data_IF_992320586073
#
_entry.id   IF_992320586073
#
_cell.length_a   1.000
_cell.length_b   1.000
_cell.length_c   1.000
_cell.angle_alpha   90.00
_cell.angle_beta   90.00
_cell.angle_gamma   90.00
#
_symmetry.space_group_name_H-M   'P 1'
#
loop_
_entity.id
_entity.type
_entity.pdbx_description
1 polymer ?
#
# COMPACT_ATOMS: atom_id res chain seq x y z
N UNK A 1 -35.33 -11.28 -5.78
CA UNK A 1 -34.08 -11.55 -4.97
C UNK A 1 -32.92 -10.34 -5.26
N UNK A 2 -32.58 -9.22 -4.60
CA UNK A 2 -31.37 -8.81 -5.02
C UNK A 2 -30.36 -9.54 -5.42
N UNK A 3 -29.36 -9.41 -6.35
CA UNK A 3 -28.32 -10.22 -7.21
C UNK A 3 -26.88 -9.94 -5.88
N UNK A 4 -26.64 -11.14 -5.32
CA UNK A 4 -26.15 -11.27 -4.38
C UNK A 4 -24.14 -11.14 -4.97
N UNK A 5 -24.04 -11.70 -6.29
CA UNK A 5 -23.19 -11.28 -6.95
C UNK A 5 -22.57 -10.14 -7.35
N UNK A 6 -23.14 -9.35 -7.59
CA UNK A 6 -22.73 -7.66 -7.92
C UNK A 6 -22.15 -7.33 -6.38
N UNK A 7 -22.92 -7.19 -5.20
CA UNK A 7 -22.83 -7.29 -4.21
C UNK A 7 -21.35 -7.40 -3.42
N UNK A 8 -21.56 -8.90 -3.57
CA UNK A 8 -19.87 -9.15 -2.91
C UNK A 8 -18.52 -8.81 -4.13
N UNK A 9 -19.29 -8.84 -5.03
CA UNK A 9 -18.23 -7.86 -6.38
C UNK A 9 -17.98 -6.65 -5.92
N UNK A 10 -18.64 -6.06 -5.30
CA UNK A 10 -18.46 -4.57 -5.22
C UNK A 10 -17.70 -4.18 -3.54
N UNK A 11 -17.45 -5.31 -2.60
CA UNK A 11 -16.59 -4.95 -1.63
C UNK A 11 -15.47 -4.82 -1.79
N UNK A 12 -14.50 -3.89 -0.98
CA UNK A 12 -13.02 -4.30 -1.01
C UNK A 12 -12.38 -5.14 -0.58
N UNK A 13 -13.07 -5.72 0.38
CA UNK A 13 -12.44 -7.00 1.39
C UNK A 13 -12.43 -7.73 0.44
N UNK A 14 -13.24 -8.31 -0.51
CA UNK A 14 -13.28 -9.52 -1.59
C UNK A 14 -12.55 -9.44 -2.45
N UNK A 15 -11.92 -8.11 -2.64
CA UNK A 15 -10.69 -7.80 -3.64
C UNK A 15 -8.93 -8.06 -2.68
N UNK A 16 -9.12 -7.28 -1.65
CA UNK A 16 -7.73 -7.43 -0.81
C UNK A 16 -7.88 -8.60 -0.83
N UNK A 17 -8.78 -9.94 -0.27
CA UNK A 17 -8.40 -11.27 -0.47
C UNK A 17 -7.81 -12.39 -1.47
N UNK A 18 -8.43 -11.49 -2.72
CA UNK A 18 -7.94 -11.97 -3.77
C UNK A 18 -6.43 -11.13 -4.08
N UNK A 19 -6.09 -9.93 -3.87
CA UNK A 19 -4.76 -9.91 -3.77
C UNK A 19 -3.83 -10.44 -2.91
N UNK A 20 -4.40 -10.46 -1.75
CA UNK A 20 -3.73 -11.20 -1.08
C UNK A 20 -2.84 -12.92 -1.23
N UNK A 21 -4.20 -13.26 -1.77
CA UNK A 21 -3.79 -14.81 -2.19
C UNK A 21 -2.92 -14.59 -3.26
N UNK A 22 -2.94 -13.65 -4.57
CA UNK A 22 -1.85 -13.44 -5.45
C UNK A 22 -0.47 -12.92 -4.88
N UNK A 23 -0.57 -12.34 -3.87
CA UNK A 23 0.75 -11.69 -3.21
C UNK A 23 1.29 -13.49 -2.34
N UNK A 24 0.63 -13.75 -2.10
CA UNK A 24 1.04 -15.29 -1.64
C UNK A 24 2.00 -16.00 -2.06
N UNK A 25 1.14 -16.41 -3.51
CA UNK A 25 1.75 -16.77 -4.90
C UNK A 25 3.10 -16.47 -5.32
N UNK A 26 2.92 -15.08 -5.45
CA UNK A 26 3.97 -14.46 -5.82
C UNK A 26 5.55 -14.44 -4.87
N UNK A 27 6.47 -14.54 -5.68
CA UNK A 27 7.71 -14.16 -5.07
C UNK A 27 8.19 -12.78 -4.51
N UNK A 28 8.61 -12.46 -3.49
CA UNK A 28 8.81 -11.01 -3.30
C UNK A 28 9.37 -10.60 -4.07
N UNK A 29 10.23 -10.83 -5.17
CA UNK A 29 10.57 -9.99 -6.12
C UNK A 29 10.13 -9.37 -6.91
N UNK A 30 9.28 -10.27 -7.50
CA UNK A 30 8.35 -9.87 -8.20
C UNK A 30 7.28 -9.14 -8.06
N UNK A 31 6.69 -9.31 -6.80
CA UNK A 31 5.68 -8.14 -6.11
C UNK A 31 6.30 -6.57 -6.07
N UNK A 32 8.02 -6.45 -5.67
CA UNK A 32 8.26 -5.76 -6.10
C UNK A 32 8.49 -5.05 -6.87
N UNK A 33 8.42 -6.16 -8.18
CA UNK A 33 8.72 -5.67 -9.76
C UNK A 33 7.67 -5.32 -10.20
N UNK A 34 5.97 -5.69 -9.90
CA UNK A 34 5.04 -4.90 -10.00
C UNK A 34 5.00 -3.54 -9.32
N UNK A 35 5.21 -3.12 -8.00
CA UNK A 35 4.47 -2.15 -7.38
C UNK A 35 6.15 -0.96 -6.93
N UNK A 36 7.26 -1.35 -7.29
CA UNK A 36 8.06 -0.45 -7.23
C UNK A 36 8.47 0.71 -8.74
N UNK A 37 7.61 0.53 -9.62
CA UNK A 37 7.16 1.86 -10.67
C UNK A 37 6.41 2.78 -10.44
N UNK A 38 5.11 1.98 -9.68
CA UNK A 38 4.15 2.68 -9.49
C UNK A 38 4.20 3.65 -8.16
N UNK A 39 5.30 2.95 -7.27
CA UNK A 39 5.53 3.96 -6.03
C UNK A 39 6.99 4.79 -6.32
N UNK A 40 7.26 4.85 -7.46
CA UNK A 40 8.46 5.97 -7.98
C UNK A 40 9.45 5.52 -6.81
N UNK A 41 9.88 4.63 -6.99
CA UNK A 41 11.38 3.63 -6.37
C UNK A 41 12.02 3.26 -6.86
N UNK A 42 13.37 3.58 -6.64
CA UNK A 42 14.79 3.71 -7.34
C UNK A 42 14.82 1.83 -7.93
N UNK A 43 15.38 1.89 -8.94
CA UNK A 43 15.76 0.25 -9.23
C UNK A 43 16.78 -0.17 -8.33
N UNK A 44 17.24 -1.42 -8.79
CA UNK A 44 18.09 -2.00 -7.82
C UNK A 44 18.20 -2.38 -6.59
N UNK A 45 16.71 -1.68 -5.84
CA UNK A 45 16.26 -1.87 -4.73
C UNK A 45 16.13 -3.59 -4.46
N UNK A 46 16.35 -4.41 -3.05
CA UNK A 46 15.92 -5.55 -2.70
C UNK A 46 14.94 -5.59 -1.85
N UNK A 47 13.78 -6.28 -2.02
CA UNK A 47 12.77 -6.13 -0.93
C UNK A 47 12.28 -7.95 -0.69
N UNK A 48 11.99 -8.02 0.90
CA UNK A 48 11.53 -8.92 1.05
C UNK A 48 9.72 -8.89 1.56
N UNK A 49 9.07 -9.40 1.25
CA UNK A 49 7.31 -9.61 1.81
C UNK A 49 7.96 -10.14 3.78
N UNK A 50 7.55 -9.39 4.85
CA UNK A 50 7.92 -9.58 5.90
C UNK A 50 6.72 -10.85 6.35
N UNK A 51 5.49 -10.88 5.27
CA UNK A 51 4.74 -12.10 5.56
C UNK A 51 2.91 -11.49 6.16
N UNK A 52 2.10 -12.19 6.24
CA UNK A 52 1.05 -11.88 6.51
C UNK A 52 0.32 -11.17 8.02
N UNK A 53 1.67 -11.33 9.05
CA UNK A 53 1.76 -11.34 10.20
C UNK A 53 2.59 -10.08 10.93
N UNK A 54 1.87 -9.10 10.20
CA UNK A 54 3.22 -7.79 10.21
C UNK A 54 3.30 -7.17 11.50
N UNK A 55 2.56 -7.37 12.57
CA UNK A 55 1.99 -7.09 14.21
C UNK A 55 3.41 -8.07 14.97
N UNK A 56 3.43 -9.29 14.37
CA UNK A 56 4.78 -10.52 14.81
C UNK A 56 5.68 -10.02 14.33
N UNK A 57 5.76 -9.64 13.51
CA UNK A 57 7.09 -9.54 12.57
C UNK A 57 7.78 -8.23 12.78
N UNK A 58 6.92 -7.52 13.67
CA UNK A 58 7.06 -6.08 14.22
C UNK A 58 7.42 -5.53 15.65
N UNK A 59 7.35 -7.18 16.50
CA UNK A 59 7.32 -7.12 17.72
C UNK A 59 6.30 -6.16 18.66
N UNK A 60 5.18 -6.58 17.63
CA UNK A 60 4.07 -5.33 18.50
C UNK A 60 3.08 -6.54 18.96
N UNK A 61 2.74 -6.14 20.15
CA UNK A 61 2.13 -7.11 20.74
C UNK A 61 0.79 -7.55 20.38
N UNK A 62 0.65 -8.79 20.19
CA UNK A 62 -0.34 -9.42 20.15
C UNK A 62 -2.02 -8.99 19.68
N UNK A 63 -2.45 -8.27 21.00
CA UNK A 63 -3.32 -7.71 21.17
C UNK A 63 -3.61 -5.48 21.00
N UNK A 64 -2.67 -5.34 19.86
CA UNK A 64 -2.72 -3.84 19.55
C UNK A 64 -2.24 -3.92 17.72
N UNK A 65 -3.23 -4.65 17.40
CA UNK A 65 -3.88 -4.35 15.99
C UNK A 65 -3.92 -3.21 15.38
N UNK A 66 -2.59 -2.65 15.07
CA UNK A 66 -2.94 -1.03 14.54
C UNK A 66 -3.46 -0.90 13.26
N UNK A 67 -3.06 -1.36 12.14
CA UNK A 67 -3.24 -1.43 10.92
C UNK A 67 -3.04 -2.63 10.24
N UNK A 68 -3.71 -3.54 9.13
CA UNK A 68 -2.98 -4.29 8.03
C UNK A 68 -3.01 -3.12 6.72
N UNK A 69 -1.58 -3.25 6.28
CA UNK A 69 -1.65 -2.71 4.59
C UNK A 69 -2.12 -3.92 3.73
N UNK A 70 -2.25 -3.23 2.29
CA UNK A 70 -2.59 -3.58 1.77
C UNK A 70 -1.67 -4.63 1.16
N UNK A 71 -0.44 -4.04 1.18
CA UNK A 71 1.19 -4.30 0.93
C UNK A 71 2.17 -3.72 1.59
N UNK A 72 3.05 -4.47 2.37
CA UNK A 72 4.14 -3.70 3.40
C UNK A 72 5.60 -4.88 2.47
N UNK A 73 6.13 -3.95 1.58
CA UNK A 73 7.48 -5.14 1.42
C UNK A 73 8.88 -4.10 2.03
N UNK A 74 9.97 -4.40 2.47
CA UNK A 74 10.88 -4.77 3.65
C UNK A 74 12.30 -4.54 2.46
N UNK A 75 12.94 -3.98 2.72
CA UNK A 75 14.51 -3.83 1.76
C UNK A 75 15.50 -3.67 2.78
N UNK A 76 16.72 -3.66 2.26
CA UNK A 76 17.65 -3.29 3.15
C UNK A 76 17.94 -1.73 3.18
N UNK A 77 17.32 -1.27 2.27
CA UNK A 77 17.81 0.41 2.41
C UNK A 77 15.98 0.71 1.62
N UNK A 78 14.92 0.15 1.68
CA UNK A 78 13.93 0.60 1.59
C UNK A 78 12.70 0.23 2.26
N UNK A 79 11.70 0.87 2.61
CA UNK A 79 10.44 0.52 3.01
C UNK A 79 9.11 0.69 1.87
N UNK A 80 8.58 -0.13 1.29
CA UNK A 80 7.45 0.06 0.40
C UNK A 80 6.15 -0.28 0.86
N UNK A 81 5.06 1.08 0.80
CA UNK A 81 4.15 0.81 1.55
C UNK A 81 3.13 0.84 0.45
N UNK A 82 1.83 0.29 0.57
CA UNK A 82 0.53 0.09 -0.78
C UNK A 82 -0.47 0.27 -0.34
N UNK A 83 -1.94 1.12 0.15
CA UNK A 83 -2.95 1.15 0.39
C UNK A 83 -4.03 1.17 -1.04
N UNK A 84 -4.43 -0.05 -0.83
CA UNK A 84 -5.95 0.30 -1.91
C UNK A 84 -6.68 0.79 -1.41
N UNK A 85 -8.00 1.29 -2.41
CA UNK A 85 -9.56 2.20 -2.08
C UNK A 85 -9.51 2.08 -3.71
N UNK A 86 -10.96 1.48 -3.67
CA UNK A 86 -12.03 1.60 -4.36
C UNK A 86 -13.03 2.60 -4.44
N UNK A 87 -13.01 2.81 -2.82
CA UNK A 87 -14.22 3.89 -2.42
C UNK A 87 -13.96 4.46 -1.15
N UNK A 88 -13.19 3.39 -0.25
CA UNK A 88 -13.01 3.69 1.27
C UNK A 88 -12.38 4.87 0.92
N UNK A 89 -12.75 6.01 1.59
CA UNK A 89 -11.28 7.35 2.31
C UNK A 89 -10.29 6.50 2.94
N UNK A 90 -9.18 7.77 2.91
CA UNK A 90 -8.31 7.85 3.47
C UNK A 90 -8.18 9.00 4.55
N UNK A 91 -7.51 8.83 5.54
CA UNK A 91 -7.02 10.01 6.82
C UNK A 91 -6.07 10.04 6.96
N UNK A 92 -5.45 11.07 8.12
CA UNK A 92 -4.62 11.33 8.77
C UNK A 92 -4.22 10.67 10.19
N UNK A 93 -5.91 9.68 10.73
CA UNK A 93 -5.77 8.84 11.59
C UNK A 93 -4.70 7.14 10.10
N UNK A 94 -5.17 6.92 9.14
CA UNK A 94 -4.40 5.82 8.48
C UNK A 94 -3.25 6.62 8.58
N UNK A 95 -2.92 7.75 7.63
CA UNK A 95 -1.95 8.07 7.58
C UNK A 95 -0.07 8.03 8.61
N UNK A 96 -1.12 7.91 9.91
CA UNK A 96 -0.24 8.02 11.35
C UNK A 96 -0.01 6.42 11.58
N UNK A 97 -1.50 5.80 11.32
CA UNK A 97 -0.85 4.81 11.28
C UNK A 97 0.47 3.55 10.61
N UNK A 98 0.23 4.26 9.12
CA UNK A 98 1.23 3.80 8.86
C UNK A 98 2.60 4.68 9.27
N UNK A 99 2.63 5.30 9.67
CA UNK A 99 3.98 6.09 9.88
C UNK A 99 4.69 5.22 11.67
N UNK A 100 3.39 4.72 11.61
CA UNK A 100 3.85 3.80 13.21
C UNK A 100 4.20 2.78 13.37
N UNK A 101 3.86 1.91 12.19
CA UNK A 101 4.65 0.82 11.59
C UNK A 101 5.91 1.00 11.19
N UNK A 102 5.93 1.93 10.13
CA UNK A 102 7.84 2.57 9.66
C UNK A 102 8.17 2.69 11.12
N UNK A 103 8.19 3.61 11.99
CA UNK A 103 9.06 3.63 13.00
C UNK A 103 9.54 2.47 13.99
N UNK A 104 8.10 1.53 13.95
CA UNK A 104 8.59 0.45 14.69
C UNK A 104 9.40 -0.41 13.89
N UNK A 105 9.01 -0.65 12.49
CA UNK A 105 10.25 -1.59 11.87
C UNK A 105 11.33 -0.88 11.85
N UNK A 106 11.61 0.76 11.53
CA UNK A 106 12.97 1.14 12.07
C UNK A 106 13.30 1.63 13.31
N UNK A 107 13.03 0.90 14.41
CA UNK A 107 13.73 0.47 15.41
C UNK A 107 14.20 -0.80 15.93
N UNK A 108 13.32 -1.87 15.06
CA UNK A 108 13.95 -3.49 15.28
C UNK A 108 14.75 -3.60 14.22
N UNK A 109 14.76 -2.94 13.24
CA UNK A 109 15.31 -3.56 11.98
C UNK A 109 16.81 -2.43 11.45
N UNK A 110 16.67 -1.49 11.71
CA UNK A 110 17.40 -0.21 11.42
C UNK A 110 16.68 1.04 10.26
N UNK A 111 17.35 2.20 10.13
CA UNK A 111 16.92 3.25 9.58
C UNK A 111 16.91 2.52 8.28
N UNK A 112 16.00 3.48 7.19
CA UNK A 112 15.62 3.18 5.68
C UNK A 112 15.76 4.48 5.00
N UNK A 113 16.38 4.52 3.92
CA UNK A 113 16.37 6.37 3.26
C UNK A 113 15.12 6.24 2.03
N UNK A 114 14.43 5.06 1.72
CA UNK A 114 13.68 4.68 1.12
C UNK A 114 12.40 4.50 1.17
N UNK A 115 11.93 5.90 2.08
CA UNK A 115 10.18 5.03 2.70
C UNK A 115 8.73 5.62 2.01
N UNK A 116 8.26 4.72 1.17
CA UNK A 116 6.93 5.11 0.48
C UNK A 116 5.54 4.75 0.77
N UNK A 117 4.92 5.08 1.03
CA UNK A 117 3.36 5.46 0.73
C UNK A 117 2.24 5.66 -0.05
N UNK A 118 2.22 4.82 -0.92
CA UNK A 118 1.32 5.20 -2.32
C UNK A 118 -0.27 4.37 -1.85
N UNK A 119 -0.78 5.40 -2.16
CA UNK A 119 -2.32 5.11 -2.13
C UNK A 119 -2.77 5.33 -3.82
N UNK A 120 -3.75 3.92 -4.37
CA UNK A 120 -4.01 3.32 -5.18
C UNK A 120 -5.80 3.52 -5.29
N UNK A 121 -6.05 4.56 -5.98
CA UNK A 121 -7.36 5.25 -5.78
C UNK A 121 -8.39 5.15 -7.45
N UNK A 122 -9.75 5.11 -7.12
CA UNK A 122 -10.51 5.11 -8.78
C UNK A 122 -10.78 6.61 -8.82
N UNK A 123 -10.65 8.02 -8.17
CA UNK A 123 -11.00 9.00 -8.49
C UNK A 123 -9.87 9.66 -9.57
N UNK A 124 -10.50 10.43 -10.50
CA UNK A 124 -9.70 10.83 -11.55
C UNK A 124 -8.50 11.35 -11.58
N UNK A 125 -8.01 11.99 -10.90
CA UNK A 125 -6.85 12.85 -10.23
C UNK A 125 -6.68 12.44 -8.69
N UNK A 126 -5.89 10.99 -8.74
CA UNK A 126 -5.54 10.52 -6.93
C UNK A 126 -5.30 11.65 -6.27
N UNK A 127 -4.34 12.14 -6.77
CA UNK A 127 -3.64 12.86 -6.08
C UNK A 127 -4.23 14.56 -5.10
N UNK A 128 -5.40 14.54 -5.62
CA UNK A 128 -5.75 15.92 -5.39
C UNK A 128 -6.94 15.29 -4.33
N UNK A 129 -7.64 13.90 -4.86
CA UNK A 129 -8.40 13.24 -4.01
C UNK A 129 -7.77 12.73 -2.20
N UNK A 130 -6.30 12.71 -2.85
CA UNK A 130 -5.82 12.06 -1.28
C UNK A 130 -5.37 13.43 -0.49
N UNK A 131 -4.77 14.54 -1.03
CA UNK A 131 -4.84 15.59 0.03
C UNK A 131 -6.02 16.28 0.06
N UNK A 132 -7.18 16.22 -0.71
CA UNK A 132 -8.26 16.58 0.03
C UNK A 132 -8.85 15.75 1.27
N UNK A 133 -8.45 14.45 1.16
CA UNK A 133 -9.01 13.34 2.18
C UNK A 133 -8.35 13.44 3.14
N UNK A 134 -6.85 13.86 3.31
CA UNK A 134 -6.29 14.13 4.27
C UNK A 134 -6.13 15.76 4.81
N UNK A 135 -6.54 16.57 4.02
CA UNK A 135 -6.46 17.93 4.50
C UNK A 135 -5.53 18.98 4.62
N UNK A 136 -4.60 18.45 3.67
CA UNK A 136 -2.80 18.85 3.66
C UNK A 136 -2.48 18.55 2.17
N UNK A 137 -1.57 18.96 1.79
CA UNK A 137 -0.86 18.68 0.59
C UNK A 137 -0.21 17.43 0.68
N UNK A 138 0.24 16.81 -0.46
CA UNK A 138 1.45 15.63 -0.36
C UNK A 138 2.65 16.56 0.41
N UNK A 139 3.10 17.47 0.04
CA UNK A 139 4.30 18.24 -0.04
C UNK A 139 4.11 18.68 1.59
N UNK A 140 2.99 18.83 2.28
CA UNK A 140 2.88 19.77 3.43
C UNK A 140 3.22 18.42 4.31
N UNK A 141 3.08 17.56 4.16
CA UNK A 141 2.86 16.20 4.88
C UNK A 141 4.61 16.35 5.61
N UNK A 142 5.66 16.50 5.19
CA UNK A 142 6.51 16.85 5.61
C UNK A 142 6.64 17.48 6.83
N UNK A 143 5.95 18.43 6.63
CA UNK A 143 6.14 19.90 7.58
C UNK A 143 4.93 20.13 8.65
N UNK A 144 4.20 18.63 8.95
CA UNK A 144 3.24 18.20 9.78
C UNK A 144 3.75 17.93 11.16
N UNK A 145 3.31 18.46 12.69
CA UNK A 145 3.67 18.60 13.67
C UNK A 145 3.59 16.90 13.83
N UNK A 146 5.01 16.32 14.79
CA UNK A 146 4.49 15.32 15.43
C UNK A 146 2.84 14.75 16.21
N UNK A 147 2.58 16.06 17.26
CA UNK A 147 1.90 16.10 18.06
C UNK A 147 0.46 16.16 16.93
N UNK A 148 0.48 17.20 16.05
CA UNK A 148 -0.87 17.06 15.14
C UNK A 148 -0.69 15.78 14.29
N UNK A 149 -0.13 15.43 13.82
CA UNK A 149 -0.20 13.75 13.64
C UNK A 149 -0.82 12.86 14.64
N UNK A 150 0.18 12.76 15.84
CA UNK A 150 -0.78 11.88 16.93
C UNK A 150 -1.73 11.54 17.40
N UNK A 151 -2.53 13.38 17.01
CA UNK A 151 -3.61 13.94 17.82
C UNK A 151 -4.88 13.34 16.64
N UNK A 152 -4.58 13.02 15.30
CA UNK A 152 -5.13 12.25 14.48
C UNK A 152 -5.79 10.66 14.43
N UNK A 153 -4.55 10.08 15.39
CA UNK A 153 -4.70 8.76 15.79
C UNK A 153 -5.35 7.86 16.67
N UNK A 154 -6.54 7.53 16.42
CA UNK A 154 -7.39 6.79 17.25
C UNK A 154 -6.78 5.40 18.04
N UNK A 155 -5.94 4.83 16.77
CA UNK A 155 -5.56 3.72 18.01
C UNK A 155 -4.25 3.95 18.67
N UNK A 156 -4.63 3.96 19.99
CA UNK A 156 -3.77 4.02 21.40
C UNK A 156 -2.02 3.89 20.83
N UNK A 157 -2.20 2.27 20.74
CA UNK A 157 -0.79 2.15 20.35
C UNK A 157 0.29 2.79 19.30
N UNK A 158 -0.09 3.13 18.13
CA UNK A 158 0.05 3.95 17.42
C UNK A 158 0.16 5.21 17.42
N UNK A 159 -0.42 5.77 18.40
CA UNK A 159 -0.29 7.29 19.03
C UNK A 159 1.01 7.23 19.82
N UNK A 160 0.99 5.86 20.47
CA UNK A 160 2.34 6.18 21.91
C UNK A 160 3.67 5.69 20.72
N UNK A 161 3.25 4.71 19.47
CA UNK A 161 4.86 4.88 18.98
C UNK A 161 4.78 6.33 18.41
N UNK A 162 4.08 7.06 17.79
CA UNK A 162 4.52 8.42 17.01
C UNK A 162 4.91 9.21 17.91
N UNK A 163 4.52 9.12 19.41
CA UNK A 163 4.86 10.44 20.73
C UNK A 163 6.02 9.31 21.39
N UNK A 164 6.98 8.66 21.26
CA UNK A 164 7.68 8.01 21.87
C UNK A 164 9.26 8.75 21.40
N UNK A 165 9.07 8.84 20.46
CA UNK A 165 10.69 9.64 20.39
C UNK A 165 10.28 10.16 18.91
N UNK A 166 9.97 11.63 19.65
CA UNK A 166 9.42 12.78 18.59
C UNK A 166 10.92 12.97 17.49
N UNK A 167 11.82 13.21 17.47
CA UNK A 167 13.04 13.06 16.54
C UNK A 167 12.74 12.17 15.47
N UNK A 168 12.68 10.59 15.74
CA UNK A 168 12.49 9.57 15.21
C UNK A 168 11.56 9.86 13.92
N UNK A 169 10.20 10.50 14.72
CA UNK A 169 8.59 10.62 14.26
C UNK A 169 9.32 11.95 13.32
N UNK A 170 9.84 12.77 13.48
CA UNK A 170 9.98 14.18 12.38
C UNK A 170 10.82 13.63 11.39
N UNK A 171 12.16 13.11 11.70
CA UNK A 171 13.13 12.21 10.67
C UNK A 171 12.04 11.62 9.85
N UNK A 172 11.24 10.76 10.26
CA UNK A 172 10.57 10.29 9.64
C UNK A 172 9.21 10.83 8.52
N UNK A 173 8.61 11.69 8.86
CA UNK A 173 7.80 12.50 8.34
C UNK A 173 8.54 13.63 7.18
N UNK A 174 10.02 13.65 7.21
CA UNK A 174 10.81 14.51 6.38
C UNK A 174 11.07 13.66 5.33
N UNK A 175 10.95 11.98 5.67
CA UNK A 175 12.01 11.14 4.74
C UNK A 175 10.75 11.04 3.89
N UNK A 176 9.62 10.47 4.19
CA UNK A 176 8.46 9.46 3.98
C UNK A 176 8.20 10.83 2.41
N UNK A 177 7.96 10.01 1.12
CA UNK A 177 7.19 10.25 0.29
C UNK A 177 5.88 9.59 0.02
N UNK A 178 5.23 10.11 0.20
CA UNK A 178 3.05 10.05 -0.10
C UNK A 178 3.20 10.39 -1.78
N UNK A 179 2.13 9.06 -2.51
CA UNK A 179 1.96 9.17 -3.43
C UNK A 179 0.65 8.40 -3.97
N UNK A 180 -0.38 8.98 -5.45
CA UNK A 180 -1.33 8.66 -5.07
C UNK A 180 -1.34 8.54 -6.93
N UNK A 181 -1.84 6.98 -7.03
CA UNK A 181 -1.89 6.98 -8.38
C UNK A 181 -3.55 6.20 -8.66
N UNK A 182 -3.49 5.87 -9.62
CA UNK A 182 -5.26 5.46 -10.41
C UNK A 182 -4.81 3.83 -10.34
N UNK A 183 -6.38 3.19 -10.52
CA UNK A 183 -6.02 1.77 -10.46
C UNK A 183 -5.81 1.13 -11.93
N UNK A 184 -6.20 2.63 -13.09
CA UNK A 184 -5.63 2.35 -14.72
C UNK A 184 -3.78 2.10 -14.65
N UNK A 185 -3.32 2.32 -13.69
CA UNK A 185 -1.72 2.80 -13.60
C UNK A 185 -1.16 1.33 -13.08
N UNK A 186 -1.97 0.54 -11.53
CA UNK A 186 -1.78 -0.61 -11.60
C UNK A 186 -2.45 -1.77 -12.72
N UNK A 187 -3.51 -1.55 -13.18
CA UNK A 187 -3.81 -2.56 -14.34
C UNK A 187 -2.99 -2.77 -15.65
N UNK A 188 -2.65 -1.34 -15.77
CA UNK A 188 -1.75 -1.41 -17.26
C UNK A 188 -0.40 -2.11 -16.70
N UNK A 189 0.20 -1.52 -15.65
CA UNK A 189 1.40 -2.92 -14.94
C UNK A 189 1.11 -3.97 -15.00
N UNK A 190 0.03 -4.67 -14.51
CA UNK A 190 -0.53 -6.14 -14.66
C UNK A 190 -0.20 -6.51 -15.93
N UNK A 191 -1.08 -6.20 -16.64
CA UNK A 191 -1.06 -6.52 -18.20
C UNK A 191 0.38 -6.42 -18.79
N UNK A 192 1.19 -5.31 -18.87
CA UNK A 192 2.32 -5.28 -18.99
C UNK A 192 3.42 -6.36 -18.57
N UNK A 193 3.50 -6.47 -17.60
CA UNK A 193 4.20 -8.12 -16.86
C UNK A 193 3.33 -9.40 -17.45
N UNK A 194 2.27 -9.98 -17.16
CA UNK A 194 1.85 -10.96 -18.13
C UNK A 194 2.32 -10.83 -19.41
N UNK A 195 1.59 -9.72 -20.66
CA UNK A 195 2.40 -10.09 -20.92
C UNK A 195 4.26 -10.08 -21.38
N UNK A 196 4.74 -9.89 -20.91
CA UNK A 196 6.15 -9.82 -20.94
C UNK A 196 6.73 -11.37 -20.36
N UNK A 197 5.58 -12.55 -19.82
CA UNK A 197 5.96 -13.57 -19.29
C UNK A 197 6.30 -14.31 -19.85
N UNK A 198 7.41 -15.31 -20.06
CA UNK A 198 7.58 -16.38 -20.95
C UNK A 198 6.68 -17.48 -21.22
N UNK A 199 7.10 -17.89 -22.22
CA UNK A 199 5.99 -19.33 -22.48
C UNK A 199 6.55 -20.13 -21.69
N UNK A 200 7.45 -21.08 -21.29
CA UNK A 200 7.76 -21.55 -19.97
C UNK A 200 6.62 -22.38 -18.85
N UNK A 201 6.71 -23.22 -18.25
CA UNK A 201 5.27 -23.89 -17.39
C UNK A 201 5.44 -22.48 -16.15
N UNK A 202 6.54 -22.20 -15.40
CA UNK A 202 6.51 -20.95 -14.47
C UNK A 202 5.68 -19.94 -14.90
N UNK A 203 6.25 -19.07 -16.37
CA UNK A 203 6.02 -17.68 -17.43
C UNK A 203 4.71 -17.58 -17.18
N UNK A 204 3.52 -19.05 -17.93
CA UNK A 204 2.65 -19.25 -18.30
C UNK A 204 1.97 -19.03 -16.81
N UNK A 205 2.57 -19.64 -15.45
CA UNK A 205 1.61 -19.78 -14.42
C UNK A 205 1.92 -18.02 -13.58
N UNK A 206 2.71 -17.55 -13.89
CA UNK A 206 3.03 -16.13 -13.80
C UNK A 206 1.91 -15.18 -14.26
N UNK A 207 1.93 -15.25 -15.22
CA UNK A 207 1.07 -14.46 -16.35
C UNK A 207 -0.37 -14.60 -15.99
N UNK A 208 -0.95 -15.57 -15.96
CA UNK A 208 -2.44 -15.99 -15.61
C UNK A 208 -2.46 -15.69 -14.01
N UNK A 209 -1.99 -15.80 -13.15
CA UNK A 209 -1.58 -15.19 -11.57
C UNK A 209 -2.03 -13.45 -11.76
N UNK A 210 -1.12 -12.62 -12.74
CA UNK A 210 -1.28 -11.32 -12.83
C UNK A 210 -2.85 -10.87 -13.57
N UNK A 211 -2.98 -11.50 -14.70
CA UNK A 211 -3.87 -11.98 -15.83
C UNK A 211 -5.21 -11.49 -14.78
N UNK A 212 -5.25 -12.56 -14.00
CA UNK A 212 -6.47 -12.70 -13.06
C UNK A 212 -6.66 -11.37 -12.51
N UNK A 213 -5.54 -11.14 -11.91
CA UNK A 213 -6.36 -10.01 -10.95
C UNK A 213 -5.88 -8.94 -11.38
N UNK A 214 -5.74 -8.83 -13.39
CA UNK A 214 -5.98 -7.41 -14.08
C UNK A 214 -7.44 -7.15 -14.28
N UNK A 215 -7.67 -8.73 -14.79
CA UNK A 215 -9.05 -9.20 -15.14
C UNK A 215 -10.49 -8.67 -13.84
N UNK A 216 -10.03 -8.88 -12.34
CA UNK A 216 -10.56 -8.78 -11.15
C UNK A 216 -10.28 -7.16 -10.46
N UNK A 217 -9.59 -6.45 -11.46
CA UNK A 217 -9.73 -4.85 -11.21
C UNK A 217 -10.49 -3.95 -12.47
N UNK A 218 -10.57 -4.91 -13.37
CA UNK A 218 -11.40 -4.69 -14.58
C UNK A 218 -13.24 -4.72 -14.41
N UNK A 219 -12.96 -6.05 -13.62
CA UNK A 219 -14.42 -5.89 -13.23
C UNK A 219 -15.14 -5.78 -12.00
N UNK A 220 -13.98 -5.28 -10.94
CA UNK A 220 -14.37 -4.43 -10.09
C UNK A 220 -15.23 -3.30 -10.68
N UNK A 221 -16.59 -2.88 -9.75
CA UNK A 221 -17.82 -1.34 -10.49
C UNK A 221 -17.30 -0.32 -10.00
N UNK A 222 -16.41 -0.40 -9.23
CA UNK A 222 -15.76 0.87 -8.45
C UNK A 222 -14.20 0.74 -9.24
N UNK A 223 -13.97 0.47 -9.69
CA UNK A 223 -12.25 0.73 -9.98
C UNK A 223 -12.38 1.76 -10.93
N UNK A 224 -13.28 2.49 -11.37
CA UNK A 224 -13.55 3.35 -13.14
C UNK A 224 -12.38 3.45 -13.86
N UNK A 225 -11.93 2.15 -14.46
CA UNK A 225 -11.19 2.40 -15.17
C UNK A 225 -11.39 3.02 -16.60
N UNK A 226 -10.98 3.69 -17.58
CA UNK A 226 -11.34 4.33 -18.70
C UNK A 226 -11.89 3.10 -19.10
N UNK A 227 -12.87 3.52 -20.38
CA UNK A 227 -13.75 2.14 -20.86
C UNK A 227 -12.69 2.38 -22.56
N UNK A 228 -12.26 1.01 -22.56
CA UNK A 228 -11.80 1.24 -23.61
C UNK A 228 -11.98 1.94 -25.51
N UNK A 229 -11.34 3.12 -25.70
CA UNK A 229 -11.34 3.83 -26.58
C UNK A 229 -11.97 3.50 -28.09
#
# INVERSE_FOLDING_TARGET
MADFWPYVQSQEETFNHLLDLVLAVLDPRDAAELFRPLCNFPEGLSFEDPGRELNCFLDWGVHQNITQPDLFLAGDDALLMVELKFNAKTSLDQFGKYLALALRYQAVYGSRNNLGLTYVMSAPQPRASVEKQLGTTIEQIQSLGVAEVAEQVNNNAARDELLRDHQATKGLLKAIRVEAIHWSDLYGRLNDLADSAGDEPGGRTYSRLLGGLAEAINLHPLSNLPSDG
#
